data_IF_637254176880
#
_entry.id   IF_637254176880
#
_cell.length_a   1.000
_cell.length_b   1.000
_cell.length_c   1.000
_cell.angle_alpha   90.00
_cell.angle_beta   90.00
_cell.angle_gamma   90.00
#
_symmetry.space_group_name_H-M   'P 1'
#
loop_
_entity.id
_entity.type
_entity.pdbx_description
1 polymer ?
#
# COMPACT_ATOMS: atom_id res chain seq x y z
N UNK A 1 0.89 -29.78 -0.47
CA UNK A 1 0.43 -28.62 -0.39
C UNK A 1 0.89 -27.74 -0.68
N UNK A 2 -0.04 -26.78 -1.15
CA UNK A 2 0.61 -25.80 -1.72
C UNK A 2 0.02 -24.48 -0.35
N UNK A 3 0.84 -23.64 -0.09
CA UNK A 3 0.39 -22.52 0.99
C UNK A 3 1.17 -21.16 0.75
N UNK A 4 0.04 -20.28 0.06
CA UNK A 4 0.26 -18.69 0.03
C UNK A 4 0.44 -18.39 2.02
N UNK A 5 1.12 -17.48 1.70
CA UNK A 5 1.61 -16.21 2.90
C UNK A 5 1.24 -15.08 2.19
N UNK A 6 -0.05 -14.61 2.72
CA UNK A 6 -0.40 -13.00 1.93
C UNK A 6 0.16 -12.21 3.47
N UNK A 7 0.48 -10.88 2.90
CA UNK A 7 1.23 -10.27 4.44
C UNK A 7 0.23 -8.59 3.78
N UNK A 8 -0.24 -7.75 4.63
CA UNK A 8 -0.46 -6.69 5.05
C UNK A 8 0.56 -6.02 5.83
N UNK A 9 1.18 -4.75 5.57
CA UNK A 9 2.15 -4.32 6.03
C UNK A 9 1.59 -3.10 5.91
N UNK A 10 0.87 -2.04 7.14
CA UNK A 10 0.45 -0.68 7.32
C UNK A 10 1.21 -0.03 8.06
N UNK A 11 1.60 1.40 7.67
CA UNK A 11 1.64 2.63 8.64
C UNK A 11 0.71 3.92 8.97
N UNK A 12 0.59 4.07 10.22
CA UNK A 12 -0.25 5.18 9.61
C UNK A 12 0.44 6.63 10.72
N UNK A 13 0.23 7.70 10.64
CA UNK A 13 0.46 8.69 11.22
C UNK A 13 1.92 9.11 11.10
N UNK A 14 2.27 9.15 9.33
CA UNK A 14 3.55 8.61 9.06
C UNK A 14 3.60 10.71 8.18
N UNK A 15 4.41 11.23 8.37
CA UNK A 15 4.79 12.37 7.75
C UNK A 15 5.67 11.89 6.51
N UNK A 16 5.26 11.98 5.29
CA UNK A 16 5.77 11.58 3.80
C UNK A 16 7.64 12.62 3.92
N UNK A 17 7.91 13.80 4.71
CA UNK A 17 9.26 14.23 4.59
C UNK A 17 10.01 12.97 5.29
N UNK A 18 9.70 11.92 6.03
CA UNK A 18 10.52 10.99 6.85
C UNK A 18 10.69 10.55 5.94
N UNK A 19 9.79 10.02 4.38
CA UNK A 19 10.36 9.27 3.81
C UNK A 19 11.36 9.79 2.52
N UNK A 20 11.18 11.08 2.70
CA UNK A 20 12.09 11.51 1.62
C UNK A 20 13.51 12.14 2.08
N UNK A 21 13.89 11.69 2.42
CA UNK A 21 15.48 11.30 3.47
C UNK A 21 16.68 12.66 3.37
N UNK A 22 15.14 13.73 3.07
CA UNK A 22 16.17 14.99 3.52
C UNK A 22 15.99 15.25 4.62
N UNK A 23 15.51 14.47 5.45
CA UNK A 23 15.88 14.52 6.91
C UNK A 23 16.98 13.74 7.13
N UNK A 24 17.84 15.00 7.58
CA UNK A 24 18.88 15.51 8.34
C UNK A 24 18.67 14.88 9.95
N UNK A 25 19.07 14.02 10.08
CA UNK A 25 18.60 13.59 11.71
C UNK A 25 18.68 15.16 12.42
N UNK A 26 19.18 15.87 12.48
CA UNK A 26 19.58 17.54 12.59
C UNK A 26 18.28 18.29 12.39
N UNK A 27 17.94 18.14 11.05
CA UNK A 27 16.61 18.96 10.56
C UNK A 27 15.51 18.33 11.23
N UNK A 28 15.17 16.92 11.70
CA UNK A 28 14.01 16.40 12.49
C UNK A 28 13.86 17.06 14.05
N UNK A 29 14.98 17.56 14.69
CA UNK A 29 14.92 19.12 15.55
C UNK A 29 14.82 20.15 14.79
N UNK A 30 13.82 20.61 14.06
CA UNK A 30 13.24 21.37 13.95
C UNK A 30 11.90 21.25 14.99
N UNK A 31 12.07 21.77 16.68
CA UNK A 31 11.39 21.90 17.09
C UNK A 31 10.90 23.56 16.63
N UNK A 32 9.39 23.20 16.76
CA UNK A 32 8.78 24.82 16.18
C UNK A 32 9.19 25.92 16.69
N UNK A 33 9.67 26.89 15.88
CA UNK A 33 10.42 28.37 15.95
C UNK A 33 9.67 29.01 16.94
N UNK A 34 8.39 29.00 17.09
CA UNK A 34 7.28 29.61 17.58
C UNK A 34 6.29 28.77 18.31
N UNK A 35 5.53 29.07 19.34
CA UNK A 35 3.78 28.71 19.56
C UNK A 35 3.07 27.94 18.65
N UNK A 36 2.80 29.28 17.80
CA UNK A 36 1.73 29.14 16.45
C UNK A 36 2.37 28.03 15.42
N UNK A 37 3.79 27.90 15.15
CA UNK A 37 3.92 27.07 14.37
C UNK A 37 3.72 25.24 15.06
N UNK A 38 3.91 25.47 15.84
CA UNK A 38 4.06 24.27 17.39
C UNK A 38 2.30 24.06 16.88
N UNK A 39 1.54 24.70 16.96
CA UNK A 39 -0.14 24.51 16.70
C UNK A 39 -0.60 24.15 15.45
N UNK A 40 0.30 24.73 14.44
CA UNK A 40 -0.15 24.38 13.11
C UNK A 40 -0.21 22.65 13.06
N UNK A 41 -1.42 22.02 12.46
CA UNK A 41 -1.76 21.09 12.03
C UNK A 41 -0.77 20.47 11.03
N UNK A 42 -0.02 19.16 11.55
CA UNK A 42 0.59 18.48 10.73
C UNK A 42 0.16 17.49 9.48
N UNK A 43 0.34 17.41 8.61
CA UNK A 43 -0.61 16.60 7.66
C UNK A 43 -0.17 15.46 8.06
N UNK A 44 -0.91 14.28 8.32
CA UNK A 44 -0.30 12.89 7.96
C UNK A 44 -0.51 11.75 7.31
N UNK A 45 -0.61 10.72 7.14
CA UNK A 45 -0.56 10.10 5.74
C UNK A 45 -0.35 8.70 6.60
N UNK A 46 -1.32 7.59 5.49
CA UNK A 46 -0.87 6.33 5.78
C UNK A 46 -0.59 5.59 4.26
N UNK A 47 0.68 4.67 4.76
CA UNK A 47 1.07 3.51 3.73
C UNK A 47 0.92 2.30 4.00
N UNK A 48 0.33 1.54 2.45
CA UNK A 48 -0.19 0.12 2.88
C UNK A 48 0.84 -0.76 1.53
N UNK A 49 1.03 -1.93 2.20
CA UNK A 49 1.68 -2.38 1.16
C UNK A 49 1.54 -4.16 1.50
N UNK A 50 1.44 -4.23 -0.01
CA UNK A 50 0.86 -5.81 -0.05
C UNK A 50 1.66 -6.40 -0.88
N UNK A 51 1.52 -8.23 -0.06
CA UNK A 51 3.06 -8.71 -0.61
C UNK A 51 2.71 -10.07 -0.27
N UNK A 52 3.56 -11.06 -0.74
CA UNK A 52 3.38 -12.15 0.07
C UNK A 52 3.82 -13.48 -0.83
N UNK A 53 3.97 -14.77 -0.32
CA UNK A 53 4.74 -15.56 -0.60
C UNK A 53 3.94 -17.09 -0.78
N UNK A 54 4.40 -17.75 -2.31
CA UNK A 54 3.38 -18.90 -2.65
C UNK A 54 4.45 -20.06 -2.14
N UNK A 55 3.99 -21.05 -1.62
CA UNK A 55 4.82 -22.34 -1.21
C UNK A 55 4.53 -23.30 -1.96
N UNK A 56 4.84 -24.04 -2.49
CA UNK A 56 4.55 -24.52 -3.77
C UNK A 56 5.48 -26.35 -3.20
N UNK A 57 4.71 -27.56 -2.96
CA UNK A 57 5.24 -28.74 -2.67
C UNK A 57 6.72 -28.94 -3.92
N UNK A 58 8.10 -29.32 -3.28
CA UNK A 58 8.85 -29.58 -3.89
C UNK A 58 9.42 -28.48 -4.79
N UNK A 59 9.14 -27.45 -4.71
CA UNK A 59 9.48 -25.94 -5.00
C UNK A 59 10.10 -24.89 -4.25
N UNK A 60 11.34 -23.97 -4.55
CA UNK A 60 11.38 -23.17 -3.88
C UNK A 60 10.51 -22.04 -3.76
N UNK A 61 10.09 -21.02 -2.58
CA UNK A 61 9.38 -20.05 -2.43
C UNK A 61 9.60 -19.48 -3.75
N UNK A 62 7.90 -18.40 -4.23
CA UNK A 62 7.90 -17.49 -5.56
C UNK A 62 7.22 -16.20 -4.36
N UNK A 63 8.67 -15.06 -4.34
CA UNK A 63 7.28 -14.08 -3.35
C UNK A 63 7.15 -13.10 -4.62
N UNK A 64 6.36 -12.10 -3.97
CA UNK A 64 5.19 -11.36 -4.55
C UNK A 64 4.00 -11.50 -4.84
N UNK A 65 2.63 -10.32 -4.28
CA UNK A 65 1.63 -10.39 -4.57
C UNK A 65 1.26 -11.25 -5.52
N UNK A 66 1.59 -11.10 -6.67
CA UNK A 66 1.03 -11.71 -8.17
C UNK A 66 1.65 -13.04 -7.84
N UNK A 67 2.01 -13.35 -7.41
CA UNK A 67 2.83 -15.36 -7.36
C UNK A 67 2.04 -16.17 -6.48
N UNK A 68 0.96 -15.43 -5.81
CA UNK A 68 -0.01 -16.33 -5.04
C UNK A 68 -1.04 -16.40 -5.85
N UNK A 69 -1.02 -18.05 -5.50
CA UNK A 69 -2.22 -18.43 -6.29
C UNK A 69 -3.92 -18.08 -5.89
N UNK A 70 -3.80 -17.50 -4.38
CA UNK A 70 -5.06 -16.28 -4.12
C UNK A 70 -5.22 -15.50 -4.69
N UNK A 71 -4.13 -15.13 -5.64
CA UNK A 71 -3.81 -13.73 -6.24
C UNK A 71 -5.14 -12.91 -6.81
N UNK A 72 -6.45 -13.82 -7.93
CA UNK A 72 -7.19 -13.09 -8.36
C UNK A 72 -8.76 -12.93 -7.21
N UNK A 73 -8.36 -13.54 -6.29
CA UNK A 73 -9.09 -13.56 -5.32
C UNK A 73 -9.22 -11.92 -4.33
N UNK A 74 -7.44 -11.98 -3.76
CA UNK A 74 -6.76 -10.45 -2.85
C UNK A 74 -6.59 -9.73 -3.46
N UNK A 75 -6.63 -9.62 -5.14
CA UNK A 75 -6.84 -8.52 -5.93
C UNK A 75 -8.63 -8.12 -5.97
N UNK A 76 -9.08 -8.53 -6.02
CA UNK A 76 -11.08 -8.49 -5.85
C UNK A 76 -11.21 -7.68 -4.46
N UNK A 77 -10.37 -8.12 -3.40
CA UNK A 77 -10.57 -7.91 -2.35
C UNK A 77 -9.93 -6.53 -1.95
N UNK A 78 -9.17 -6.31 -2.86
CA UNK A 78 -8.59 -4.79 -3.52
C UNK A 78 -8.94 -3.75 -3.73
N UNK A 79 -9.83 -4.07 -4.67
CA UNK A 79 -10.68 -3.35 -5.51
C UNK A 79 -11.96 -2.90 -4.96
N UNK A 80 -12.70 -4.26 -4.08
CA UNK A 80 -13.38 -3.80 -3.38
C UNK A 80 -13.18 -2.94 -2.12
N UNK A 81 -11.98 -2.76 -1.59
CA UNK A 81 -11.90 -1.65 -0.70
C UNK A 81 -11.75 -0.72 -1.11
N UNK A 82 -11.25 -0.48 -2.35
CA UNK A 82 -10.83 1.11 -2.41
C UNK A 82 -11.71 2.01 -3.57
N UNK A 83 -13.01 0.78 -4.27
CA UNK A 83 -14.34 1.16 -4.72
C UNK A 83 -15.09 2.18 -3.70
N UNK A 84 -15.95 2.96 -4.42
CA UNK A 84 -16.07 3.31 -5.90
C UNK A 84 -15.08 5.00 -5.87
N UNK A 85 -13.99 4.49 -6.95
CA UNK A 85 -12.77 5.12 -7.76
C UNK A 85 -12.44 5.45 -8.89
N UNK A 86 -12.39 6.47 -9.64
CA UNK A 86 -11.47 6.82 -11.02
C UNK A 86 -10.17 6.60 -10.64
N UNK A 87 -9.62 5.52 -12.09
CA UNK A 87 -8.52 5.49 -12.25
C UNK A 87 -7.89 6.28 -12.90
N UNK A 88 -6.85 6.41 -13.14
CA UNK A 88 -5.67 7.93 -13.79
C UNK A 88 -4.33 7.17 -13.70
N UNK A 89 -4.09 6.57 -14.47
CA UNK A 89 -2.37 5.85 -15.30
C UNK A 89 -1.65 7.68 -15.57
N UNK A 90 -0.82 7.57 -16.43
CA UNK A 90 -0.03 7.94 -17.24
C UNK A 90 -0.62 8.69 -18.32
N UNK A 91 -1.31 7.76 -18.69
CA UNK A 91 -2.08 7.93 -20.30
C UNK A 91 -4.02 8.59 -19.67
N UNK A 92 -3.69 8.97 -18.73
CA UNK A 92 -5.32 9.55 -18.23
C UNK A 92 -5.98 7.96 -17.94
N UNK A 93 -7.44 8.64 -18.06
CA UNK A 93 -8.43 7.35 -17.54
C UNK A 93 -8.21 5.95 -17.98
N UNK A 94 -8.49 5.49 -16.61
CA UNK A 94 -8.58 3.76 -17.37
C UNK A 94 -9.89 3.49 -16.22
N UNK A 95 -10.29 1.93 -17.16
CA UNK A 95 -11.54 1.41 -16.83
C UNK A 95 -11.45 1.21 -14.96
N UNK A 96 -12.47 1.55 -14.62
CA UNK A 96 -12.48 1.61 -12.73
C UNK A 96 -12.77 0.00 -12.61
N UNK A 97 -12.72 -0.03 -11.29
CA UNK A 97 -12.74 -1.29 -10.12
C UNK A 97 -13.77 -2.51 -10.88
N UNK A 98 -14.92 -1.78 -11.07
CA UNK A 98 -16.12 -2.97 -11.90
C UNK A 98 -16.04 -3.03 -13.37
N UNK A 99 -15.61 -2.76 -13.61
CA UNK A 99 -15.22 -3.02 -15.12
C UNK A 99 -14.22 -4.47 -15.87
N UNK A 100 -14.77 -5.06 -17.02
CA UNK A 100 -14.17 -6.59 -16.41
C UNK A 100 -13.39 -6.15 -17.80
N UNK A 101 -12.74 -5.10 -17.90
CA UNK A 101 -11.13 -4.49 -18.16
C UNK A 101 -10.44 -3.81 -17.25
N UNK A 102 -10.72 -4.00 -15.78
CA UNK A 102 -10.08 -3.34 -14.66
C UNK A 102 -8.53 -3.94 -14.98
N UNK A 103 -7.66 -2.70 -14.63
CA UNK A 103 -6.01 -2.73 -14.64
C UNK A 103 -5.79 -3.58 -13.45
N UNK A 104 -4.67 -3.94 -14.14
CA UNK A 104 -3.80 -5.14 -13.11
C UNK A 104 -2.04 -4.99 -13.00
N UNK A 105 -1.28 -4.95 -12.07
CA UNK A 105 -0.60 -5.14 -12.35
C UNK A 105 0.43 -5.81 -13.15
N UNK A 106 1.21 -4.91 -13.35
CA UNK A 106 1.96 -5.42 -15.16
C UNK A 106 3.59 -5.22 -15.23
N UNK A 107 3.92 -4.34 -14.65
CA UNK A 107 5.31 -3.73 -15.08
C UNK A 107 5.54 -3.25 -13.37
N UNK A 108 7.07 -3.53 -12.93
CA UNK A 108 7.26 -2.32 -11.54
C UNK A 108 7.24 -1.50 -12.03
N UNK A 109 7.11 0.05 -11.31
CA UNK A 109 7.12 1.35 -11.44
C UNK A 109 5.88 1.95 -12.17
N UNK A 110 4.69 1.09 -11.98
CA UNK A 110 3.30 1.87 -12.49
C UNK A 110 3.36 2.34 -11.50
N UNK A 111 2.53 3.75 -12.18
CA UNK A 111 1.95 4.71 -10.48
C UNK A 111 0.50 4.79 -11.16
N UNK A 112 -0.21 4.70 -9.85
CA UNK A 112 -2.00 4.81 -10.46
C UNK A 112 -2.36 5.84 -9.48
N UNK A 113 -3.18 7.19 -9.76
CA UNK A 113 -3.97 7.70 -8.73
C UNK A 113 -5.45 7.35 -8.78
N UNK A 114 -6.27 7.21 -7.85
CA UNK A 114 -7.37 6.62 -7.41
C UNK A 114 -7.90 7.67 -6.78
N UNK A 115 -9.04 8.43 -7.22
CA UNK A 115 -9.44 9.78 -6.64
C UNK A 115 -11.29 9.05 -6.37
N UNK A 116 -11.86 9.60 -5.29
CA UNK A 116 -13.45 9.85 -5.42
C UNK A 116 -13.92 10.81 -6.33
N UNK A 117 -14.97 10.68 -6.86
CA UNK A 117 -16.14 11.38 -7.86
C UNK A 117 -15.68 13.23 -7.29
N UNK A 118 -16.15 13.23 -6.38
CA UNK A 118 -16.13 14.71 -5.34
C UNK A 118 -14.42 15.03 -5.37
N UNK A 119 -13.37 14.05 -5.01
CA UNK A 119 -11.96 14.33 -5.24
C UNK A 119 -11.56 15.27 -6.91
N UNK A 120 -12.29 14.38 -7.38
CA UNK A 120 -11.69 14.80 -8.63
C UNK A 120 -12.52 15.99 -9.38
N UNK A 121 -13.56 16.19 -9.45
CA UNK A 121 -14.09 17.05 -8.79
C UNK A 121 -13.56 18.18 -8.56
N UNK A 122 -13.26 18.40 -7.24
CA UNK A 122 -12.73 19.29 -5.82
C UNK A 122 -11.16 19.95 -7.37
N UNK A 123 -10.46 18.61 -7.02
CA UNK A 123 -9.11 18.53 -7.92
C UNK A 123 -9.05 19.13 -9.06
N UNK A 124 -10.10 19.03 -10.35
CA UNK A 124 -10.09 19.87 -11.47
C UNK A 124 -10.72 21.61 -11.29
N UNK A 125 -12.05 21.48 -10.49
CA UNK A 125 -11.80 23.18 -9.98
C UNK A 125 -10.71 23.78 -9.74
N UNK A 126 -9.80 23.37 -9.32
CA UNK A 126 -9.04 24.45 -8.42
C UNK A 126 -8.01 24.28 -9.75
N UNK A 127 -8.05 23.77 -10.64
CA UNK A 127 -7.30 23.80 -11.92
C UNK A 127 -5.58 23.11 -11.73
N UNK A 128 -6.07 22.21 -10.41
CA UNK A 128 -4.69 21.17 -10.49
C UNK A 128 -4.44 20.16 -11.09
N UNK A 129 -3.41 20.23 -11.91
CA UNK A 129 -3.05 18.94 -12.08
C UNK A 129 -2.22 17.92 -11.97
N UNK A 130 -2.03 16.46 -12.02
CA UNK A 130 -1.38 15.72 -11.93
C UNK A 130 -0.05 15.54 -12.29
N UNK A 131 1.38 15.75 -11.52
CA UNK A 131 2.50 15.98 -12.11
C UNK A 131 2.35 14.61 -12.97
N UNK A 132 3.27 14.84 -14.64
CA UNK A 132 3.69 14.06 -15.33
C UNK A 132 5.03 12.88 -14.20
N UNK A 133 5.58 13.91 -13.43
CA UNK A 133 6.61 13.18 -12.67
C UNK A 133 6.00 11.88 -11.47
N UNK A 134 4.80 11.86 -11.31
CA UNK A 134 4.27 11.04 -9.99
C UNK A 134 4.10 9.70 -11.34
N UNK A 135 3.93 9.61 -12.38
CA UNK A 135 4.51 8.88 -13.05
C UNK A 135 5.19 8.20 -14.07
N UNK A 136 6.52 8.64 -13.31
CA UNK A 136 7.52 8.46 -14.09
C UNK A 136 8.55 7.54 -13.87
N UNK A 137 8.55 6.12 -14.15
CA UNK A 137 9.09 4.82 -13.07
C UNK A 137 10.33 4.90 -12.96
N UNK A 138 11.45 5.20 -13.49
CA UNK A 138 12.82 6.41 -13.22
C UNK A 138 13.00 6.83 -11.58
N UNK A 139 11.91 7.69 -11.69
CA UNK A 139 11.94 8.02 -10.02
C UNK A 139 11.41 7.24 -9.14
N UNK A 140 12.46 7.17 -8.06
CA UNK A 140 11.96 6.09 -6.86
C UNK A 140 10.55 6.82 -5.85
N UNK A 141 9.92 6.28 -5.32
CA UNK A 141 8.86 6.13 -4.36
C UNK A 141 9.27 8.08 -3.71
N UNK A 142 10.73 7.77 -3.12
CA UNK A 142 11.13 9.18 -2.29
C UNK A 142 11.07 10.70 -3.01
N UNK A 143 11.31 10.08 -4.18
CA UNK A 143 11.46 11.34 -5.53
C UNK A 143 10.05 11.95 -5.76
N UNK A 144 9.06 10.96 -5.61
CA UNK A 144 7.77 11.10 -6.65
C UNK A 144 7.30 11.76 -4.94
N UNK A 145 7.66 11.86 -3.83
CA UNK A 145 6.59 12.40 -2.82
C UNK A 145 6.23 13.80 -2.89
N UNK A 146 6.70 15.19 -3.61
CA UNK A 146 6.82 16.00 -3.94
C UNK A 146 5.33 16.31 -4.80
N UNK A 147 5.57 15.35 -5.63
CA UNK A 147 4.30 14.86 -6.89
C UNK A 147 3.34 13.90 -6.09
N UNK A 148 2.92 13.79 -5.30
CA UNK A 148 1.79 12.68 -4.40
C UNK A 148 1.35 13.35 -3.92
N UNK A 149 2.13 14.20 -2.56
CA UNK A 149 1.43 15.17 -1.43
C UNK A 149 0.22 15.93 -2.03
N UNK A 150 0.08 17.06 -3.33
CA UNK A 150 -0.85 17.50 -3.56
C UNK A 150 -2.12 16.62 -4.07
N UNK A 151 -2.14 15.78 -4.70
CA UNK A 151 -2.62 14.38 -4.79
C UNK A 151 -3.30 13.73 -3.63
N UNK A 152 -2.57 13.71 -2.47
CA UNK A 152 -2.95 12.77 -1.31
C UNK A 152 -3.77 13.56 -0.78
N UNK A 153 -3.79 15.31 -0.61
CA UNK A 153 -3.88 16.33 0.46
C UNK A 153 -5.40 16.77 -0.60
N UNK A 154 -5.52 15.74 -1.76
CA UNK A 154 -6.62 16.14 -2.36
C UNK A 154 -8.24 15.11 -2.04
N UNK A 155 -7.23 14.03 -1.10
CA UNK A 155 -8.04 12.74 -0.98
C UNK A 155 -8.30 11.80 -1.73
N UNK A 156 -7.34 11.84 -3.04
CA UNK A 156 -7.04 11.33 -3.81
C UNK A 156 -5.92 10.04 -3.00
N UNK A 157 -6.22 8.53 -3.65
CA UNK A 157 -4.77 7.35 -3.35
C UNK A 157 -3.96 7.55 -4.35
N UNK A 158 -2.54 6.81 -3.69
CA UNK A 158 -1.73 6.75 -5.02
C UNK A 158 -1.04 5.40 -4.96
N UNK A 159 -1.20 4.65 -5.70
CA UNK A 159 -0.58 2.88 -5.87
C UNK A 159 0.46 2.98 -6.52
N UNK A 160 1.40 2.54 -6.20
CA UNK A 160 2.47 2.12 -7.43
C UNK A 160 2.17 0.98 -7.02
N UNK A 161 3.23 -0.27 -8.13
CA UNK A 161 3.82 -1.47 -8.47
C UNK A 161 5.47 -1.66 -7.97
N UNK A 162 5.57 -2.53 -7.28
CA UNK A 162 7.03 -2.80 -6.64
C UNK A 162 7.29 -3.83 -7.37
N UNK A 163 8.78 -3.83 -7.40
CA UNK A 163 9.04 -5.30 -7.89
C UNK A 163 9.48 -5.98 -6.87
N UNK A 164 9.26 -7.27 -6.98
CA UNK A 164 9.56 -8.11 -6.13
C UNK A 164 10.34 -9.38 -6.54
N UNK A 165 10.59 -10.27 -5.76
CA UNK A 165 11.81 -11.21 -6.18
C UNK A 165 11.37 -12.64 -7.49
N UNK A 166 10.06 -12.71 -7.45
CA UNK A 166 9.31 -13.58 -8.98
C UNK A 166 8.43 -12.56 -9.36
N UNK A 167 7.57 -11.23 -8.61
CA UNK A 167 6.58 -10.58 -9.38
C UNK A 167 6.40 -9.11 -8.98
N UNK A 168 5.22 -9.16 -8.44
CA UNK A 168 5.00 -7.87 -8.45
C UNK A 168 4.24 -7.71 -7.00
N UNK A 169 4.76 -6.40 -5.89
CA UNK A 169 3.85 -6.19 -4.79
C UNK A 169 3.30 -4.76 -5.38
N UNK A 170 2.12 -4.45 -4.39
CA UNK A 170 1.25 -3.22 -4.19
C UNK A 170 1.82 -2.38 -3.36
N UNK A 171 2.20 -1.11 -3.46
CA UNK A 171 2.32 -0.03 -2.16
C UNK A 171 1.82 1.14 -2.11
N UNK A 172 0.39 1.76 -1.60
CA UNK A 172 -0.71 2.28 -1.56
C UNK A 172 -0.34 3.60 -0.83
N UNK A 173 -0.52 4.60 -0.55
CA UNK A 173 -0.79 5.92 -0.13
C UNK A 173 -1.58 6.87 0.22
N UNK A 174 -2.17 6.88 0.87
CA UNK A 174 -3.75 7.84 1.28
C UNK A 174 -2.97 8.19 2.65
N UNK A 175 -4.16 9.68 2.39
CA UNK A 175 -4.38 10.72 3.79
C UNK A 175 -4.89 9.92 4.30
N UNK A 176 -6.30 9.15 4.09
CA UNK A 176 -7.28 8.90 5.15
C UNK A 176 -6.47 7.59 5.58
N UNK A 177 -6.94 6.40 7.01
CA UNK A 177 -6.26 5.57 7.25
C UNK A 177 -7.96 4.78 6.55
N UNK A 178 -7.46 3.94 5.87
CA UNK A 178 -8.06 2.71 4.81
C UNK A 178 -7.80 1.44 5.19
N UNK A 179 -6.84 1.12 6.23
CA UNK A 179 -7.13 -0.50 7.36
C UNK A 179 -7.95 -1.21 6.94
N UNK A 180 -9.44 -0.58 7.80
CA UNK A 180 -10.52 -1.01 8.08
C UNK A 180 -11.01 -1.62 6.69
N UNK A 181 -11.26 -1.27 5.54
CA UNK A 181 -11.47 -1.51 4.37
C UNK A 181 -10.81 -2.25 3.83
N UNK A 182 -9.92 -2.83 3.95
CA UNK A 182 -8.55 -3.92 3.40
C UNK A 182 -9.16 -4.84 4.35
N UNK A 183 -9.03 -5.09 5.80
CA UNK A 183 -9.59 -5.77 6.62
C UNK A 183 -10.54 -6.70 6.63
N UNK A 184 -11.86 -5.88 6.54
CA UNK A 184 -13.22 -6.25 6.11
C UNK A 184 -12.79 -7.10 4.90
N UNK A 185 -12.34 -7.00 3.70
CA UNK A 185 -12.02 -7.86 2.53
C UNK A 185 -11.44 -9.20 2.47
N UNK A 186 -10.38 -8.52 3.18
CA UNK A 186 -9.06 -9.73 3.41
C UNK A 186 -9.50 -11.05 4.17
N UNK A 187 -10.12 -10.96 5.80
CA UNK A 187 -10.56 -11.89 6.73
C UNK A 187 -11.13 -12.72 6.54
N UNK A 188 -12.46 -12.85 5.73
CA UNK A 188 -12.82 -13.81 5.34
C UNK A 188 -12.05 -14.73 4.07
N UNK A 189 -11.40 -14.12 3.72
CA UNK A 189 -10.74 -15.14 2.74
C UNK A 189 -10.09 -16.41 3.65
N UNK A 190 -9.74 -15.69 4.97
CA UNK A 190 -8.76 -16.73 5.61
C UNK A 190 -9.45 -18.00 5.69
N UNK A 191 -10.95 -18.48 5.63
CA UNK A 191 -11.06 -19.60 5.71
C UNK A 191 -11.14 -20.25 4.21
N UNK A 192 -10.33 -19.89 3.65
CA UNK A 192 -10.21 -20.79 2.55
C UNK A 192 -8.93 -21.47 2.84
N UNK A 193 -8.80 -23.13 2.81
CA UNK A 193 -7.41 -23.75 2.78
C UNK A 193 -6.72 -23.58 1.62
N UNK A 194 -5.33 -23.17 2.62
CA UNK A 194 -4.01 -22.98 1.54
C UNK A 194 -3.60 -21.25 1.81
N UNK A 195 -4.20 -20.56 2.43
CA UNK A 195 -4.38 -19.07 2.23
C UNK A 195 -4.44 -18.62 3.83
N UNK A 196 -2.90 -18.50 4.91
CA UNK A 196 -2.65 -17.51 5.77
C UNK A 196 -2.51 -16.17 5.20
N UNK A 197 -3.14 -15.45 6.46
CA UNK A 197 -2.40 -13.51 6.20
C UNK A 197 -2.44 -12.88 7.28
N UNK A 198 -1.51 -12.64 7.53
CA UNK A 198 -1.05 -11.90 8.05
C UNK A 198 -0.98 -10.11 8.22
N UNK A 199 -1.06 -8.91 8.87
CA UNK A 199 -1.15 -8.06 9.23
C UNK A 199 -0.29 -7.71 10.03
N UNK A 200 0.50 -5.96 9.53
CA UNK A 200 1.48 -5.83 10.71
C UNK A 200 1.53 -4.15 10.47
N UNK A 201 2.07 -3.55 11.53
CA UNK A 201 2.62 -2.26 11.56
C UNK A 201 4.01 -1.99 11.34
N UNK A 202 3.70 -1.73 10.31
CA UNK A 202 5.20 -1.30 9.16
C UNK A 202 6.36 -0.73 10.28
N UNK A 203 5.91 0.19 11.54
CA UNK A 203 6.92 0.60 11.95
C UNK A 203 8.04 -0.52 12.86
N UNK A 204 7.37 -1.47 12.87
CA UNK A 204 7.62 -3.03 13.73
C UNK A 204 8.53 -3.62 12.45
N UNK A 205 8.43 -3.55 11.57
CA UNK A 205 9.06 -4.40 10.06
C UNK A 205 9.92 -3.73 9.26
N UNK A 206 10.94 -3.34 10.11
CA UNK A 206 11.69 -2.30 9.35
C UNK A 206 13.35 -3.01 8.81
N UNK A 207 13.33 -4.89 9.35
CA UNK A 207 14.73 -5.64 8.46
C UNK A 207 14.16 -7.00 7.78
N UNK A 208 14.86 -6.78 6.10
CA UNK A 208 14.48 -7.88 5.37
C UNK A 208 14.38 -9.64 6.40
N UNK A 209 14.88 -9.69 6.86
CA UNK A 209 14.51 -11.01 8.00
C UNK A 209 13.38 -10.94 8.68
N UNK A 210 12.80 -9.82 9.05
CA UNK A 210 11.22 -9.53 9.76
C UNK A 210 10.25 -9.51 8.15
N UNK A 211 10.61 -8.98 7.14
CA UNK A 211 9.85 -9.06 6.10
C UNK A 211 9.70 -10.03 5.14
N UNK A 212 10.79 -11.31 5.22
CA UNK A 212 10.28 -12.85 4.79
C UNK A 212 10.43 -13.84 6.00
N UNK A 213 9.88 -13.08 7.25
CA UNK A 213 9.79 -13.89 8.14
C UNK A 213 9.03 -15.97 8.09
N UNK A 214 8.34 -15.90 6.85
CA UNK A 214 7.80 -17.02 6.85
C UNK A 214 9.25 -18.47 5.96
N UNK A 215 9.99 -17.32 5.47
CA UNK A 215 11.05 -18.70 5.14
C UNK A 215 11.87 -19.12 6.20
N UNK A 216 12.26 -18.83 7.76
CA UNK A 216 12.81 -19.30 8.58
C UNK A 216 11.72 -18.94 9.97
N UNK A 217 10.55 -18.43 10.43
CA UNK A 217 9.92 -18.90 11.53
C UNK A 217 8.64 -18.57 11.07
N UNK A 218 8.00 -19.47 10.55
CA UNK A 218 6.74 -19.43 10.67
C UNK A 218 5.46 -20.02 11.76
N UNK A 219 6.04 -21.12 12.12
CA UNK A 219 5.63 -21.35 13.32
C UNK A 219 5.67 -20.29 14.29
N UNK A 220 6.39 -19.34 14.22
CA UNK A 220 6.27 -18.40 15.31
C UNK A 220 6.88 -17.34 14.48
N UNK A 221 5.71 -16.30 14.46
CA UNK A 221 5.73 -14.88 13.35
C UNK A 221 6.48 -14.14 14.80
N UNK A 222 7.60 -13.03 13.98
CA UNK A 222 8.13 -12.10 15.04
C UNK A 222 6.98 -11.46 15.42
N UNK A 223 7.41 -10.86 16.84
CA UNK A 223 6.80 -9.85 17.81
C UNK A 223 5.98 -8.60 16.30
N UNK A 224 4.99 -8.90 16.70
CA UNK A 224 3.85 -7.98 16.00
C UNK A 224 3.42 -8.00 14.54
N UNK A 225 3.50 -9.29 14.20
CA UNK A 225 3.26 -9.52 12.75
C UNK A 225 1.83 -10.12 13.91
N UNK A 226 0.59 -10.32 12.90
CA UNK A 226 -0.83 -10.67 14.11
C UNK A 226 -1.14 -11.70 12.57
N UNK A 227 -1.26 -12.99 12.76
CA UNK A 227 -1.88 -13.68 12.06
C UNK A 227 -3.60 -13.18 11.76
N UNK A 228 -3.92 -13.05 11.13
CA UNK A 228 -5.99 -12.76 11.31
C UNK A 228 -6.41 -14.61 10.79
N UNK A 229 -7.34 -14.22 11.70
CA UNK A 229 -8.33 -15.60 11.32
C UNK A 229 -9.82 -15.31 11.25
N UNK A 230 -10.68 -16.39 11.09
CA UNK A 230 -12.00 -15.67 10.85
C UNK A 230 -12.61 -14.87 11.93
N UNK A 231 -12.34 -15.22 13.18
CA UNK A 231 -12.94 -14.93 14.58
C UNK A 231 -11.73 -13.54 15.01
N UNK A 232 -10.81 -13.23 14.10
CA UNK A 232 -10.41 -11.98 14.32
C UNK A 232 -10.85 -10.37 14.79
N UNK A 233 -11.12 -9.17 15.34
CA UNK A 233 -12.11 -8.54 15.21
C UNK A 233 -10.62 -6.98 15.51
N UNK A 234 -11.26 -6.56 14.17
CA UNK A 234 -10.38 -4.65 14.75
C UNK A 234 -10.65 -4.13 16.04
N UNK A 235 -9.88 -3.62 16.73
CA UNK A 235 -9.78 -2.72 18.11
C UNK A 235 -10.00 -1.70 17.94
#
# INVERSE_FOLDING_TARGET
>A
MHTDIFKLIFEHDLRLEQLSGEADPRREQQRASTLEEFLKPVPVYSKFYFTGTCFENGSEPRFGFTRLQAFDRLFDGFLKAIAPRLWIGQNGMLPGADSSATWQPSKPGETLVLCSTEAAEQWAREGSNISPDLFTPALSVREKIAHMTPVLDAGCLVLFTEQAHDGLDLHLFSKANIYEAFFERYQPLTGSPGLRYFSINGKRARSERLFYFETWTLDRPPHGFEEVFPETRLR
#
